data_IF_322761643635
#
_entry.id   IF_322761643635
#
_cell.length_a   1.000
_cell.length_b   1.000
_cell.length_c   1.000
_cell.angle_alpha   90.00
_cell.angle_beta   90.00
_cell.angle_gamma   90.00
#
_symmetry.space_group_name_H-M   'P 1'
#
loop_
_entity.id
_entity.type
_entity.pdbx_description
1 polymer ?
#
# COMPACT_ATOMS: atom_id res chain seq x y z
N UNK A 1 7.11 15.41 -3.84
CA UNK A 1 7.18 13.77 -3.75
C UNK A 1 8.54 13.04 -3.50
N UNK A 2 7.93 11.47 -2.48
CA UNK A 2 8.84 11.16 -2.27
C UNK A 2 8.52 9.76 -3.09
N UNK A 3 9.77 9.65 -3.45
CA UNK A 3 10.18 8.07 -4.73
C UNK A 3 11.11 6.95 -4.03
N UNK A 4 11.01 6.04 -4.39
CA UNK A 4 11.91 5.22 -4.41
C UNK A 4 12.23 3.92 -5.78
N UNK A 5 13.50 3.42 -5.91
CA UNK A 5 13.31 2.61 -7.08
C UNK A 5 12.34 1.42 -6.82
N UNK A 6 11.65 0.70 -8.27
CA UNK A 6 11.19 -0.33 -7.97
C UNK A 6 11.16 -1.39 -6.78
N UNK A 7 12.58 -2.04 -6.89
CA UNK A 7 12.52 -3.14 -6.56
C UNK A 7 12.73 -2.82 -4.98
N UNK A 8 12.97 -1.56 -4.30
CA UNK A 8 12.56 -1.38 -3.16
C UNK A 8 12.01 -1.04 -2.86
N UNK A 9 11.14 -0.54 -3.51
CA UNK A 9 9.31 0.30 -3.27
C UNK A 9 8.87 -1.15 -2.93
N UNK A 10 8.79 -2.07 -3.78
CA UNK A 10 8.46 -3.67 -3.51
C UNK A 10 8.28 -4.25 -2.71
N UNK A 11 9.82 -4.33 -2.18
CA UNK A 11 9.90 -5.34 -1.06
C UNK A 11 9.55 -4.65 0.08
N UNK A 12 9.35 -3.44 0.42
CA UNK A 12 8.83 -2.36 1.62
C UNK A 12 7.62 -3.17 1.79
N UNK A 13 6.49 -2.44 -0.48
CA UNK A 13 5.26 -2.68 0.20
C UNK A 13 4.70 -4.26 0.60
N UNK A 14 5.83 -5.47 -0.10
CA UNK A 14 5.35 -6.37 0.52
C UNK A 14 5.40 -7.13 2.21
N UNK A 15 7.04 -6.37 2.77
CA UNK A 15 6.59 -6.65 4.21
C UNK A 15 5.75 -5.62 4.72
N UNK A 16 5.56 -4.61 4.18
CA UNK A 16 4.81 -3.71 4.94
C UNK A 16 3.18 -4.94 5.45
N UNK A 17 2.72 -5.49 3.75
CA UNK A 17 1.65 -6.25 3.93
C UNK A 17 1.79 -7.46 4.94
N UNK A 18 2.76 -8.10 5.06
CA UNK A 18 3.23 -8.99 5.84
C UNK A 18 2.93 -8.63 7.52
N UNK A 19 3.14 -7.45 7.67
CA UNK A 19 2.91 -6.81 8.98
C UNK A 19 1.90 -6.26 9.63
N UNK A 20 1.39 -6.29 8.46
CA UNK A 20 -0.21 -5.80 8.51
C UNK A 20 -1.05 -7.47 8.93
N UNK A 21 -0.86 -8.27 8.40
CA UNK A 21 -1.30 -9.84 8.32
C UNK A 21 -1.02 -10.30 9.85
N UNK A 22 0.32 -9.81 10.03
CA UNK A 22 0.48 -10.24 11.48
C UNK A 22 0.31 -9.57 12.15
N UNK A 23 -0.21 -8.40 12.38
CA UNK A 23 -0.43 -7.18 13.61
C UNK A 23 -2.68 -7.17 13.44
N UNK A 24 -2.64 -8.60 12.63
CA UNK A 24 -4.65 -8.76 13.04
C UNK A 24 -5.32 -8.05 11.57
N UNK A 25 -5.10 -7.68 10.40
CA UNK A 25 -5.29 -7.38 9.39
C UNK A 25 -6.81 -8.37 8.86
N UNK A 26 -6.68 -9.25 8.65
CA UNK A 26 -7.60 -10.43 9.14
C UNK A 26 -8.56 -10.51 9.58
N UNK A 27 -8.60 -10.41 10.71
CA UNK A 27 -9.33 -10.25 11.87
C UNK A 27 -10.52 -8.82 11.82
N UNK A 28 -9.88 -7.84 11.05
CA UNK A 28 -9.91 -6.54 10.68
C UNK A 28 -11.45 -6.98 9.48
N UNK A 29 -10.43 -7.56 8.87
CA UNK A 29 -11.69 -8.18 7.31
C UNK A 29 -12.46 -8.66 7.59
N UNK A 30 -12.77 -9.80 8.42
CA UNK A 30 -13.46 -10.43 9.20
C UNK A 30 -14.42 -9.79 10.02
N UNK A 31 -14.29 -8.81 10.64
CA UNK A 31 -15.27 -7.91 10.91
C UNK A 31 -16.05 -6.90 10.18
N UNK A 32 -15.17 -6.32 9.47
CA UNK A 32 -15.86 -5.86 7.74
C UNK A 32 -16.69 -6.75 7.35
N UNK A 33 -16.37 -7.93 7.31
CA UNK A 33 -17.13 -8.43 6.60
C UNK A 33 -18.92 -8.78 7.45
N UNK A 34 -18.65 -8.95 8.57
CA UNK A 34 -19.81 -9.25 9.29
C UNK A 34 -20.43 -8.21 9.97
N UNK A 35 -20.41 -6.69 9.21
CA UNK A 35 -21.37 -5.90 9.27
C UNK A 35 -22.21 -6.00 8.15
N UNK A 36 -22.25 -7.14 7.08
CA UNK A 36 -23.36 -7.09 6.21
C UNK A 36 -23.49 -6.05 5.00
N UNK A 37 -22.29 -5.51 5.10
CA UNK A 37 -22.39 -3.84 3.99
C UNK A 37 -22.79 -4.57 2.44
N UNK A 38 -23.08 -3.39 1.62
CA UNK A 38 -23.54 -3.87 0.38
C UNK A 38 -21.76 -3.47 -0.66
N UNK A 39 -21.91 -4.45 -1.64
CA UNK A 39 -20.94 -4.77 -1.75
C UNK A 39 -19.68 -3.91 -2.53
N UNK A 40 -20.26 -2.89 -2.90
CA UNK A 40 -20.10 -2.13 -4.37
C UNK A 40 -19.79 -0.46 -3.58
N UNK A 41 -19.76 -0.40 -1.95
CA UNK A 41 -19.02 0.56 -1.14
C UNK A 41 -17.58 0.82 -1.10
N UNK A 42 -17.24 2.04 -1.60
CA UNK A 42 -15.51 2.06 -1.41
C UNK A 42 -14.75 1.51 -0.37
N UNK A 43 -15.61 1.08 0.75
CA UNK A 43 -14.35 0.27 1.84
C UNK A 43 -14.00 -0.94 1.26
N UNK A 44 -15.35 -1.42 0.52
CA UNK A 44 -15.08 -3.05 0.23
C UNK A 44 -14.40 -2.96 -0.97
N UNK A 45 -13.75 -2.14 -1.67
CA UNK A 45 -12.81 -1.90 -2.60
C UNK A 45 -11.38 -1.71 -2.32
N UNK A 46 -11.68 -1.19 -0.71
CA UNK A 46 -10.08 -1.73 -0.04
C UNK A 46 -8.96 -2.62 -0.87
N UNK A 47 -8.18 -1.88 -0.83
CA UNK A 47 -6.56 -3.19 -0.84
C UNK A 47 -6.80 -4.16 -0.19
N UNK A 48 -6.53 -4.77 -0.22
CA UNK A 48 -6.37 -6.30 0.56
C UNK A 48 -7.92 -6.81 1.11
N UNK A 49 -8.88 -5.98 0.90
CA UNK A 49 -10.08 -6.91 1.32
C UNK A 49 -10.75 -7.67 0.73
N UNK A 50 -10.38 -7.57 -0.96
CA UNK A 50 -11.47 -8.84 -1.44
C UNK A 50 -10.49 -10.34 -1.60
N UNK A 51 -9.47 -10.16 -1.47
CA UNK A 51 -8.37 -11.12 -1.40
C UNK A 51 -8.35 -11.80 -0.38
N UNK A 52 -8.62 -11.19 0.78
CA UNK A 52 -9.07 -11.76 2.25
C UNK A 52 -9.93 -11.94 2.59
N UNK A 53 -11.03 -11.45 2.01
CA UNK A 53 -12.37 -12.12 2.09
C UNK A 53 -13.29 -12.93 1.49
N UNK A 54 -11.83 -13.46 0.44
CA UNK A 54 -12.06 -14.67 -0.55
C UNK A 54 -11.58 -15.62 0.50
N UNK A 55 -10.62 -15.49 1.25
CA UNK A 55 -9.67 -16.37 2.01
C UNK A 55 -10.56 -17.07 3.52
N UNK A 56 -11.14 -15.54 3.84
CA UNK A 56 -12.20 -16.17 4.66
C UNK A 56 -13.47 -16.84 4.55
N UNK A 57 -13.55 -16.84 2.76
CA UNK A 57 -14.65 -18.23 2.46
C UNK A 57 -14.34 -19.30 2.34
N UNK A 58 -12.99 -19.70 2.24
CA UNK A 58 -12.31 -20.89 1.86
C UNK A 58 -12.14 -20.77 0.29
N UNK A 59 -12.28 -19.89 -0.40
CA UNK A 59 -12.10 -20.04 -1.76
C UNK A 59 -10.42 -19.43 -2.17
N UNK A 60 -9.84 -19.22 -1.17
CA UNK A 60 -8.60 -18.71 -1.54
C UNK A 60 -7.40 -19.33 -0.33
N UNK A 61 -6.18 -19.80 -0.31
CA UNK A 61 -5.43 -19.99 -0.16
C UNK A 61 -5.10 -18.83 1.08
N UNK A 62 -4.70 -18.81 2.56
CA UNK A 62 -3.78 -17.52 2.76
C UNK A 62 -2.74 -17.10 2.22
N UNK A 63 -1.59 -18.01 2.03
CA UNK A 63 -0.68 -17.42 1.20
C UNK A 63 -0.83 -16.63 -0.33
N UNK A 64 -1.88 -17.00 -1.15
CA UNK A 64 -2.24 -16.94 -2.14
C UNK A 64 -3.20 -15.23 -2.36
N UNK A 65 -3.78 -15.22 -1.32
CA UNK A 65 -4.45 -14.01 -1.19
C UNK A 65 -3.68 -12.54 -0.69
N UNK A 66 -2.48 -13.05 -0.04
CA UNK A 66 -1.16 -12.60 -0.03
C UNK A 66 -0.64 -11.30 -0.93
N UNK A 67 -0.40 -12.62 -1.66
CA UNK A 67 -0.05 -12.80 -2.79
C UNK A 67 -0.84 -11.76 -4.15
N UNK A 68 -2.12 -11.84 -4.10
CA UNK A 68 -2.95 -10.93 -5.14
C UNK A 68 -2.77 -9.11 -4.13
N UNK A 69 -2.94 -9.65 -2.67
CA UNK A 69 -2.96 -7.93 -1.77
C UNK A 69 -1.73 -7.21 -2.21
N UNK A 70 -0.77 -7.99 -2.28
CA UNK A 70 0.67 -7.59 -2.35
C UNK A 70 0.75 -6.82 -3.48
N UNK A 71 0.42 -7.85 -4.82
CA UNK A 71 0.53 -7.44 -6.12
C UNK A 71 -0.64 -6.47 -6.67
N UNK A 72 -1.35 -5.94 -6.08
CA UNK A 72 -2.54 -4.96 -5.72
C UNK A 72 -2.25 -3.73 -5.59
N UNK A 73 -1.40 -3.48 -4.84
CA UNK A 73 -0.99 -2.83 -3.64
C UNK A 73 0.39 -2.00 -4.57
N UNK A 74 1.26 -3.11 -5.22
CA UNK A 74 2.58 -2.71 -5.85
C UNK A 74 1.76 -2.05 -7.23
N UNK A 75 1.08 -2.71 -7.89
CA UNK A 75 0.16 -2.08 -9.08
C UNK A 75 -0.56 -0.50 -8.44
N UNK A 76 -1.06 -0.37 -7.39
CA UNK A 76 -1.38 0.74 -7.15
C UNK A 76 -0.45 2.06 -6.73
N UNK A 77 1.00 1.92 -6.22
CA UNK A 77 1.62 2.57 -5.62
C UNK A 77 2.24 3.04 -7.21
N UNK A 78 2.53 1.97 -8.54
CA UNK A 78 2.83 2.27 -9.77
C UNK A 78 2.11 3.43 -10.20
N UNK A 79 1.24 3.31 -9.97
CA UNK A 79 -0.22 4.15 -10.67
C UNK A 79 -0.38 5.67 -10.08
N UNK A 80 0.13 5.36 -9.01
CA UNK A 80 -0.15 7.10 -8.06
C UNK A 80 1.08 7.56 -7.98
N UNK A 81 2.52 6.55 -8.41
CA UNK A 81 3.80 7.54 -8.96
C UNK A 81 3.51 7.69 -10.42
N UNK A 82 2.58 7.26 -11.36
CA UNK A 82 2.60 7.42 -12.84
C UNK A 82 2.09 8.96 -13.08
N UNK A 83 0.38 8.73 -11.80
CA UNK A 83 -0.03 10.15 -11.84
C UNK A 83 0.84 11.18 -11.31
N UNK A 84 1.77 11.23 -10.50
CA UNK A 84 2.20 12.06 -9.94
C UNK A 84 3.32 12.70 -10.98
N UNK A 85 3.92 11.96 -11.33
CA UNK A 85 4.65 12.06 -12.79
C UNK A 85 4.22 13.20 -13.68
N UNK A 86 3.27 12.69 -14.24
CA UNK A 86 2.50 14.14 -15.00
C UNK A 86 1.61 14.79 -14.29
N UNK A 87 1.33 15.13 -13.23
CA UNK A 87 0.06 16.17 -12.25
C UNK A 87 0.69 17.06 -11.71
N UNK A 88 2.62 16.66 -10.62
CA UNK A 88 3.13 16.84 -10.19
C UNK A 88 4.52 17.27 -10.73
N UNK A 89 4.34 18.00 -11.66
CA UNK A 89 5.88 18.05 -12.36
C UNK A 89 6.66 19.06 -11.46
N UNK A 90 6.11 20.05 -11.34
CA UNK A 90 6.71 21.24 -10.37
C UNK A 90 7.08 21.07 -8.85
N UNK A 91 6.46 20.13 -8.44
CA UNK A 91 6.82 19.69 -7.55
C UNK A 91 8.02 19.05 -6.69
N UNK A 92 8.82 19.38 -5.73
CA UNK A 92 10.16 19.18 -5.68
C UNK A 92 10.09 17.22 -5.02
N UNK A 93 10.95 16.80 -6.24
CA UNK A 93 10.64 14.80 -5.92
C UNK A 93 12.20 14.76 -5.41
N UNK A 94 11.70 13.75 -4.69
CA UNK A 94 13.11 13.28 -3.30
C UNK A 94 13.17 11.89 -3.24
N UNK A 95 14.50 11.02 -3.45
CA UNK A 95 14.66 9.94 -3.22
C UNK A 95 14.21 9.48 -1.64
N UNK A 96 12.96 8.56 -1.10
CA UNK A 96 13.00 8.52 0.24
C UNK A 96 14.25 7.71 0.91
N UNK A 97 14.75 8.66 1.63
CA UNK A 97 15.75 8.19 3.08
C UNK A 97 15.25 7.82 3.73
N UNK A 98 15.62 6.20 4.80
CA UNK A 98 15.36 5.56 5.86
C UNK A 98 15.52 6.47 7.14
N UNK A 99 16.52 7.13 7.15
CA UNK A 99 16.60 8.22 8.09
C UNK A 99 16.08 9.31 7.74
N UNK A 100 14.97 9.76 8.51
CA UNK A 100 14.19 11.15 8.76
C UNK A 100 15.15 12.41 9.26
N UNK A 101 16.27 12.27 10.09
CA UNK A 101 17.63 13.39 9.94
C UNK A 101 17.72 13.87 9.05
N UNK A 102 17.68 13.15 7.98
CA UNK A 102 18.51 13.67 6.42
C UNK A 102 17.42 14.48 6.33
N UNK A 103 16.43 13.94 5.84
CA UNK A 103 14.96 14.64 5.45
C UNK A 103 14.83 16.32 5.86
N UNK A 104 14.92 16.38 7.11
CA UNK A 104 14.98 17.85 7.65
C UNK A 104 16.36 18.61 6.97
N UNK A 105 17.60 17.98 6.98
CA UNK A 105 18.41 18.50 6.16
C UNK A 105 18.65 19.07 4.92
N UNK A 106 17.91 18.39 4.26
CA UNK A 106 17.60 18.34 2.70
C UNK A 106 16.34 19.53 2.30
N UNK A 107 15.35 19.70 3.54
CA UNK A 107 14.87 20.39 3.37
C UNK A 107 15.20 21.77 3.28
N UNK A 108 15.98 22.16 4.58
CA UNK A 108 16.55 23.33 4.84
C UNK A 108 17.44 23.79 4.10
N UNK A 109 17.88 22.70 2.83
CA UNK A 109 19.13 23.22 2.13
C UNK A 109 18.14 23.64 0.20
N UNK A 110 16.85 23.79 0.10
CA UNK A 110 15.41 24.00 -0.68
C UNK A 110 15.31 25.16 -0.73
N UNK A 111 14.86 25.60 0.85
CA UNK A 111 14.50 26.96 1.24
C UNK A 111 15.16 27.57 0.90
N UNK A 112 16.68 27.77 0.77
CA UNK A 112 17.77 29.40 0.67
C UNK A 112 18.52 28.98 -0.62
#
# INVERSE_FOLDING_TARGET
VLWRPRPALYARIDARFRAMIAAGALDEVARLLARGLAPDLPVMKALGVAPLAAHLRGELALADAIGLAQRDSRRYAKRQLTWMRHQCRDWIWQEAQENVTNYVHNLLKIID
#
